data_IF_766821058960
#
_entry.id   IF_766821058960
#
_cell.length_a   1.000
_cell.length_b   1.000
_cell.length_c   1.000
_cell.angle_alpha   90.00
_cell.angle_beta   90.00
_cell.angle_gamma   90.00
#
_symmetry.space_group_name_H-M   'P 1'
#
loop_
_entity.id
_entity.type
_entity.pdbx_description
1 polymer ?
#
# COMPACT_ATOMS: atom_id res chain seq x y z
N UNK A 1 -57.05 -26.96 -12.78
CA UNK A 1 -55.77 -26.90 -13.71
C UNK A 1 -55.36 -25.66 -13.23
N UNK A 2 -55.93 -24.45 -13.37
CA UNK A 2 -55.09 -23.07 -13.29
C UNK A 2 -54.51 -22.92 -12.05
N UNK A 3 -55.64 -23.20 -10.77
CA UNK A 3 -54.76 -22.94 -9.88
C UNK A 3 -53.59 -23.59 -9.05
N UNK A 4 -53.65 -25.07 -9.35
CA UNK A 4 -52.44 -25.46 -9.64
C UNK A 4 -51.25 -25.13 -9.70
N UNK A 5 -51.26 -24.43 -11.12
CA UNK A 5 -50.09 -23.78 -11.99
C UNK A 5 -50.05 -22.46 -11.22
N UNK A 6 -50.97 -21.50 -10.42
CA UNK A 6 -50.74 -20.29 -9.93
C UNK A 6 -49.59 -20.53 -8.52
N UNK A 7 -50.69 -21.75 -7.85
CA UNK A 7 -49.89 -21.84 -7.07
C UNK A 7 -48.20 -22.67 -6.58
N UNK A 8 -48.14 -23.31 -7.99
CA UNK A 8 -46.72 -23.79 -7.79
C UNK A 8 -45.62 -22.51 -8.51
N UNK A 9 -46.35 -21.67 -9.69
CA UNK A 9 -45.92 -20.74 -9.97
C UNK A 9 -45.04 -19.34 -8.73
N UNK A 10 -46.04 -19.26 -7.17
CA UNK A 10 -46.35 -18.64 -6.52
C UNK A 10 -44.49 -18.82 -5.52
N UNK A 11 -45.33 -20.62 -5.67
CA UNK A 11 -44.43 -20.89 -4.58
C UNK A 11 -42.43 -20.49 -5.13
N UNK A 12 -41.82 -21.27 -6.38
CA UNK A 12 -41.08 -21.40 -7.26
C UNK A 12 -40.35 -19.56 -6.65
N UNK A 13 -41.23 -18.87 -7.10
CA UNK A 13 -41.34 -17.25 -6.98
C UNK A 13 -40.80 -16.33 -5.66
N UNK A 14 -41.70 -17.59 -4.47
CA UNK A 14 -41.11 -17.12 -3.16
C UNK A 14 -39.49 -18.02 -2.55
N UNK A 15 -39.17 -19.49 -3.37
CA UNK A 15 -38.23 -19.46 -3.24
C UNK A 15 -37.00 -18.97 -3.32
N UNK A 16 -37.34 -18.36 -4.89
CA UNK A 16 -36.74 -17.85 -6.08
C UNK A 16 -35.98 -16.88 -4.94
N UNK A 17 -37.32 -15.53 -4.48
CA UNK A 17 -36.92 -14.89 -3.99
C UNK A 17 -36.10 -14.93 -2.34
N UNK A 18 -36.45 -15.89 -1.43
CA UNK A 18 -35.85 -16.22 -0.63
C UNK A 18 -34.04 -16.59 -0.79
N UNK A 19 -34.28 -17.57 -1.80
CA UNK A 19 -32.87 -18.21 -2.19
C UNK A 19 -31.74 -17.09 -2.51
N UNK A 20 -32.21 -16.05 -3.34
CA UNK A 20 -31.52 -14.98 -3.68
C UNK A 20 -31.11 -13.71 -2.53
N UNK A 21 -32.30 -13.79 -1.73
CA UNK A 21 -31.88 -13.15 -0.31
C UNK A 21 -31.30 -13.67 0.59
N UNK A 22 -31.29 -14.69 0.88
CA UNK A 22 -30.04 -15.54 1.25
C UNK A 22 -28.93 -15.38 0.37
N UNK A 23 -28.52 -15.62 -0.55
CA UNK A 23 -27.18 -15.95 -1.60
C UNK A 23 -27.27 -14.19 -1.00
N UNK A 24 -27.64 -13.06 -0.92
CA UNK A 24 -26.57 -11.85 -1.02
C UNK A 24 -26.46 -11.92 0.51
N UNK A 25 -27.43 -12.38 1.34
CA UNK A 25 -27.12 -12.14 3.09
C UNK A 25 -25.52 -12.67 3.74
N UNK A 26 -25.55 -14.28 2.89
CA UNK A 26 -24.43 -15.52 3.12
C UNK A 26 -23.67 -14.90 1.86
N UNK A 27 -23.36 -14.18 0.76
CA UNK A 27 -22.77 -13.55 0.21
C UNK A 27 -21.31 -13.27 1.04
N UNK A 28 -20.90 -14.39 1.73
CA UNK A 28 -19.25 -14.30 2.20
C UNK A 28 -18.43 -13.42 1.28
N UNK A 29 -17.60 -12.82 1.79
CA UNK A 29 -16.79 -11.72 1.41
C UNK A 29 -16.34 -12.36 0.28
N UNK A 30 -16.87 -11.74 -0.62
CA UNK A 30 -16.41 -12.51 -2.13
C UNK A 30 -15.37 -11.39 -2.92
N UNK A 31 -14.54 -10.98 -2.12
CA UNK A 31 -13.02 -10.36 -2.43
C UNK A 31 -12.68 -11.63 -3.60
N UNK A 32 -12.01 -11.38 -4.47
CA UNK A 32 -11.38 -12.27 -5.35
C UNK A 32 -9.98 -12.48 -4.44
N UNK A 33 -9.21 -13.83 -4.97
CA UNK A 33 -8.18 -14.39 -4.00
C UNK A 33 -7.28 -13.13 -4.15
N UNK A 34 -6.81 -12.25 -5.16
CA UNK A 34 -6.03 -11.50 -5.17
C UNK A 34 -6.84 -10.40 -4.53
N UNK A 35 -7.45 -9.98 -3.90
CA UNK A 35 -8.19 -9.18 -2.69
C UNK A 35 -7.46 -9.55 -1.06
N UNK A 36 -7.59 -10.52 -1.36
CA UNK A 36 -7.48 -11.27 -0.16
C UNK A 36 -5.97 -11.34 0.29
N UNK A 37 -5.22 -11.69 -1.15
CA UNK A 37 -3.74 -11.56 -0.57
C UNK A 37 -3.13 -10.34 -0.58
N UNK A 38 -3.91 -9.60 -1.64
CA UNK A 38 -3.36 -7.81 -1.25
C UNK A 38 -3.68 -7.27 0.09
N UNK A 39 -5.25 -7.38 0.61
CA UNK A 39 -5.22 -7.13 2.03
C UNK A 39 -3.72 -7.54 2.94
N UNK A 40 -3.62 -8.68 2.43
CA UNK A 40 -2.23 -9.05 3.66
C UNK A 40 -0.73 -8.35 3.06
N UNK A 41 -0.98 -7.65 2.06
CA UNK A 41 0.25 -7.11 2.12
C UNK A 41 0.43 -5.66 2.23
N UNK A 42 1.74 -5.15 3.35
CA UNK A 42 1.81 -4.06 3.98
C UNK A 42 1.52 -3.19 3.47
N UNK A 43 0.96 -2.83 2.45
CA UNK A 43 0.29 -1.33 1.27
C UNK A 43 1.73 -0.60 1.13
N UNK A 44 2.61 -0.56 1.35
CA UNK A 44 3.55 0.21 1.36
C UNK A 44 3.99 1.43 0.22
N UNK A 45 3.76 0.57 -1.25
CA UNK A 45 3.50 0.86 -2.56
C UNK A 45 4.99 1.14 -2.61
N UNK A 46 5.79 0.16 -2.00
CA UNK A 46 7.54 0.52 -2.31
C UNK A 46 8.34 -0.53 -3.20
N UNK A 47 7.85 -0.88 -4.12
CA UNK A 47 8.03 -1.80 -5.12
C UNK A 47 9.70 -2.71 -4.93
N UNK A 48 9.91 -2.98 -3.79
CA UNK A 48 11.23 -3.75 -3.32
C UNK A 48 10.84 -5.41 -3.74
N UNK A 49 9.45 -5.17 -3.95
CA UNK A 49 9.30 -6.82 -4.57
C UNK A 49 9.75 -6.84 -5.57
N UNK A 50 10.23 -5.99 -6.39
CA UNK A 50 10.37 -6.09 -8.17
C UNK A 50 8.64 -5.25 -8.96
N UNK A 51 7.65 -5.55 -8.11
CA UNK A 51 6.16 -4.37 -8.71
C UNK A 51 5.76 -3.01 -8.38
N UNK A 52 5.13 -2.80 -9.65
CA UNK A 52 4.61 -1.36 -8.96
C UNK A 52 3.81 -1.15 -7.94
N UNK A 53 3.60 -2.15 -7.69
CA UNK A 53 2.63 -1.72 -6.23
C UNK A 53 2.09 -3.05 -5.87
N UNK A 54 1.45 -3.18 -4.83
CA UNK A 54 1.09 -4.41 -3.55
C UNK A 54 0.12 -5.17 -4.57
N UNK A 55 -0.68 -4.51 -5.28
CA UNK A 55 -2.17 -4.89 -6.14
C UNK A 55 -0.82 -6.35 -7.54
N UNK A 56 -0.47 -5.28 -7.92
CA UNK A 56 0.80 -6.29 -9.07
C UNK A 56 1.06 -6.94 -7.91
N UNK A 57 2.01 -6.96 -7.30
CA UNK A 57 2.35 -8.20 -6.38
C UNK A 57 1.13 -9.23 -6.36
N UNK A 58 0.38 -9.12 -5.91
CA UNK A 58 -0.65 -9.37 -5.09
C UNK A 58 -1.09 -10.62 -6.46
N UNK A 59 -1.61 -9.94 -7.43
CA UNK A 59 -1.99 -10.88 -8.97
C UNK A 59 -0.45 -11.34 -9.26
N UNK A 60 0.13 -11.33 -9.27
CA UNK A 60 1.27 -12.06 -10.02
C UNK A 60 1.78 -13.26 -8.65
N UNK A 61 1.51 -13.54 -7.98
CA UNK A 61 1.41 -14.22 -6.93
C UNK A 61 -0.12 -15.55 -6.87
N UNK A 62 -1.15 -14.67 -7.37
CA UNK A 62 -2.30 -15.51 -7.42
C UNK A 62 -2.15 -16.23 -8.72
N UNK A 63 -1.27 -15.55 -9.83
CA UNK A 63 -1.40 -16.35 -11.11
C UNK A 63 0.04 -17.18 -10.97
N UNK A 64 0.77 -17.50 -9.98
CA UNK A 64 1.60 -17.86 -9.62
C UNK A 64 3.19 -17.87 -10.86
N UNK A 65 3.14 -16.30 -10.70
CA UNK A 65 4.34 -16.09 -11.62
C UNK A 65 5.23 -14.99 -10.39
N UNK A 66 5.50 -14.83 -9.07
CA UNK A 66 5.84 -14.32 -8.49
C UNK A 66 5.58 -15.62 -7.00
N UNK A 67 7.19 -15.24 -6.32
CA UNK A 67 6.95 -16.14 -4.79
C UNK A 67 6.15 -15.44 -4.15
N UNK A 68 5.77 -16.13 -2.76
CA UNK A 68 4.80 -15.11 -1.75
C UNK A 68 6.07 -14.27 -0.66
N UNK A 69 7.57 -14.85 -0.89
CA UNK A 69 8.74 -14.53 0.03
C UNK A 69 9.34 -13.01 -0.43
N UNK A 70 8.82 -12.10 -1.51
CA UNK A 70 9.66 -11.15 -2.11
C UNK A 70 9.42 -9.90 -1.11
N UNK A 71 8.83 -9.80 -0.44
CA UNK A 71 8.14 -8.62 0.33
C UNK A 71 8.80 -8.10 1.42
N UNK A 72 10.09 -7.23 1.54
CA UNK A 72 11.14 -6.91 2.23
C UNK A 72 9.83 -6.35 3.78
N UNK A 73 9.38 -5.07 4.04
CA UNK A 73 8.20 -4.41 4.69
C UNK A 73 7.50 -5.39 5.15
N UNK A 74 7.14 -6.12 4.55
CA UNK A 74 6.38 -7.37 4.91
C UNK A 74 6.90 -8.38 5.76
N UNK A 75 7.59 -8.58 5.96
CA UNK A 75 8.79 -9.61 6.35
C UNK A 75 7.82 -11.03 6.57
N UNK A 76 9.32 -11.85 7.43
CA UNK A 76 8.44 -13.34 7.58
C UNK A 76 6.95 -13.68 8.18
N UNK A 77 6.23 -12.44 8.90
CA UNK A 77 4.74 -12.40 9.35
C UNK A 77 4.01 -12.63 8.17
N UNK A 78 4.23 -11.68 6.83
CA UNK A 78 3.42 -11.65 5.81
C UNK A 78 3.46 -13.06 5.29
N UNK A 79 5.54 -13.46 4.67
CA UNK A 79 5.10 -14.62 4.18
C UNK A 79 4.12 -15.66 4.53
N UNK A 80 4.14 -15.89 6.23
CA UNK A 80 3.11 -16.81 6.84
C UNK A 80 1.74 -16.58 6.65
N UNK A 81 1.86 -15.75 6.66
CA UNK A 81 -0.10 -15.08 6.54
C UNK A 81 -0.14 -15.53 5.11
N UNK A 82 0.43 -15.24 3.98
CA UNK A 82 0.23 -15.48 2.42
C UNK A 82 0.34 -16.99 2.47
N UNK A 83 1.10 -17.78 3.10
CA UNK A 83 1.21 -19.33 2.90
C UNK A 83 0.33 -20.16 3.41
N UNK A 84 -0.32 -19.60 4.39
CA UNK A 84 -1.81 -19.78 4.95
C UNK A 84 -2.84 -19.43 4.43
N UNK A 85 -2.69 -18.80 4.05
CA UNK A 85 -3.77 -17.87 2.87
C UNK A 85 -3.80 -19.25 1.50
N UNK A 86 -2.75 -19.32 1.04
CA UNK A 86 -2.95 -19.91 -0.37
C UNK A 86 -2.33 -21.26 -0.16
N UNK A 87 -2.39 -22.18 1.00
CA UNK A 87 -2.27 -23.91 1.55
C UNK A 87 -0.99 -24.00 0.49
N UNK A 88 0.31 -22.72 0.71
CA UNK A 88 1.73 -23.17 0.43
C UNK A 88 2.62 -23.36 2.03
N UNK A 89 3.94 -24.28 1.42
CA UNK A 89 4.84 -24.04 2.71
C UNK A 89 5.25 -22.65 2.51
N UNK A 90 5.68 -22.08 3.77
CA UNK A 90 6.34 -20.92 4.19
C UNK A 90 7.80 -20.62 3.55
N UNK A 91 8.36 -20.21 2.74
CA UNK A 91 9.88 -19.83 2.21
C UNK A 91 10.38 -18.71 2.98
N UNK A 92 11.63 -18.97 3.47
CA UNK A 92 12.71 -18.13 4.10
C UNK A 92 12.43 -16.60 2.68
N UNK A 93 12.27 -15.41 3.52
CA UNK A 93 12.18 -13.84 3.02
C UNK A 93 14.01 -13.78 2.41
N UNK A 94 12.79 -13.59 0.96
CA UNK A 94 14.45 -13.45 -0.11
C UNK A 94 15.20 -12.13 0.13
N UNK A 95 14.65 -10.99 0.24
CA UNK A 95 15.16 -9.72 0.52
C UNK A 95 15.08 -9.81 1.83
N UNK A 96 16.32 -9.21 2.48
CA UNK A 96 16.33 -8.46 3.92
C UNK A 96 15.17 -7.05 4.05
N UNK A 97 14.85 -6.66 4.82
CA UNK A 97 14.86 -5.34 4.94
C UNK A 97 16.03 -4.23 4.40
N UNK A 98 15.47 -3.41 3.74
CA UNK A 98 15.88 -2.20 2.80
C UNK A 98 15.84 -0.80 4.25
N UNK A 99 16.91 0.17 3.97
CA UNK A 99 16.82 1.36 5.15
C UNK A 99 15.96 2.07 4.15
N UNK A 100 15.32 2.34 5.01
CA UNK A 100 14.13 3.21 4.55
C UNK A 100 14.92 4.53 3.98
N UNK A 101 14.57 4.83 2.41
CA UNK A 101 15.40 5.92 1.90
C UNK A 101 13.88 7.14 1.00
N UNK A 102 14.42 8.25 0.43
CA UNK A 102 13.76 8.95 -0.25
C UNK A 102 14.18 9.46 -1.21
N UNK A 103 13.67 9.44 -2.55
CA UNK A 103 13.99 10.32 -3.72
C UNK A 103 14.61 12.06 -3.32
N UNK A 104 15.23 12.29 -3.78
CA UNK A 104 15.23 13.69 -3.83
C UNK A 104 16.39 14.24 -5.47
N UNK A 105 15.49 14.89 -6.05
CA UNK A 105 16.05 16.06 -7.23
C UNK A 105 17.30 17.01 -7.20
N UNK A 106 18.06 16.97 -8.04
CA UNK A 106 18.77 18.03 -7.81
C UNK A 106 18.30 18.99 -8.69
N UNK A 107 17.65 20.02 -8.59
CA UNK A 107 16.55 20.95 -9.28
C UNK A 107 17.16 21.83 -10.14
N UNK A 108 18.81 22.09 -10.15
CA UNK A 108 19.93 22.78 -10.93
C UNK A 108 20.07 21.98 -11.81
N UNK A 109 19.87 20.58 -11.78
CA UNK A 109 20.17 19.78 -13.11
C UNK A 109 18.87 19.19 -13.50
N UNK A 110 17.69 19.11 -13.16
CA UNK A 110 16.27 18.76 -13.61
C UNK A 110 16.30 20.15 -14.80
N UNK A 111 15.85 19.23 -16.22
CA UNK A 111 15.68 19.85 -17.32
C UNK A 111 14.06 19.65 -17.71
N UNK A 112 13.12 19.19 -16.55
CA UNK A 112 11.63 19.28 -16.77
C UNK A 112 11.71 18.57 -17.59
N UNK A 113 11.76 17.23 -17.70
CA UNK A 113 11.49 16.44 -18.97
C UNK A 113 9.83 15.15 -18.46
N UNK A 114 9.57 15.57 -16.86
CA UNK A 114 8.32 15.26 -16.92
C UNK A 114 8.14 13.52 -16.89
N UNK A 115 9.10 12.69 -16.82
CA UNK A 115 9.38 11.32 -17.18
C UNK A 115 9.28 10.43 -15.84
N UNK A 116 9.41 11.39 -14.71
CA UNK A 116 10.10 10.94 -13.16
C UNK A 116 8.19 10.84 -12.92
N UNK A 117 7.71 11.84 -12.97
CA UNK A 117 5.94 12.36 -12.58
C UNK A 117 5.45 11.36 -13.18
N UNK A 118 5.44 10.83 -14.28
CA UNK A 118 4.64 9.83 -15.23
C UNK A 118 5.11 8.19 -14.32
N UNK A 119 6.44 8.12 -14.15
CA UNK A 119 7.02 6.72 -13.16
C UNK A 119 6.33 6.38 -11.51
N UNK A 120 6.56 7.61 -11.11
CA UNK A 120 6.11 7.55 -9.34
C UNK A 120 4.68 7.06 -9.38
N UNK A 121 4.77 5.92 -8.37
CA UNK A 121 3.05 5.57 -8.30
C UNK A 121 2.37 6.04 -7.32
N UNK A 122 2.94 6.78 -6.53
CA UNK A 122 2.29 7.68 -5.74
C UNK A 122 1.91 8.98 -5.59
N UNK A 123 2.37 9.78 -6.88
CA UNK A 123 2.31 11.09 -7.32
C UNK A 123 2.70 12.01 -5.80
N UNK A 124 3.82 11.51 -5.84
CA UNK A 124 5.01 11.94 -4.53
C UNK A 124 6.09 13.03 -5.43
N UNK A 125 6.24 13.49 -6.52
CA UNK A 125 6.90 14.00 -7.16
C UNK A 125 5.96 15.18 -7.84
N UNK A 126 6.39 16.79 -8.05
CA UNK A 126 5.66 17.62 -7.95
C UNK A 126 6.62 18.21 -9.10
N UNK A 127 5.82 18.87 -10.51
CA UNK A 127 6.60 19.64 -11.08
C UNK A 127 5.30 19.54 -12.56
N UNK A 128 5.89 20.19 -13.73
CA UNK A 128 5.35 20.46 -15.08
C UNK A 128 6.15 20.24 -16.13
N UNK A 129 5.56 20.05 -16.89
CA UNK A 129 6.79 20.17 -18.75
C UNK A 129 7.50 21.37 -18.51
N UNK A 130 9.08 21.42 -18.83
CA UNK A 130 9.76 22.34 -18.55
C UNK A 130 9.74 22.84 -17.37
N UNK A 131 9.41 22.75 -16.24
CA UNK A 131 9.83 23.34 -14.95
C UNK A 131 10.50 22.47 -14.05
N UNK A 132 11.15 22.69 -13.00
CA UNK A 132 11.56 21.98 -12.16
C UNK A 132 10.68 20.98 -11.27
N UNK A 133 11.39 19.93 -11.11
CA UNK A 133 10.41 19.13 -9.96
C UNK A 133 11.00 18.80 -8.55
N UNK A 134 10.22 18.67 -7.88
CA UNK A 134 10.79 18.28 -6.58
C UNK A 134 10.08 17.28 -5.87
N UNK A 135 10.07 16.40 -5.07
CA UNK A 135 9.56 15.21 -4.47
C UNK A 135 9.47 15.79 -2.95
N UNK A 136 7.90 15.47 -2.64
CA UNK A 136 7.07 15.36 -1.31
C UNK A 136 7.90 13.96 -0.30
N UNK A 137 8.81 14.32 0.07
CA UNK A 137 9.56 13.00 1.08
C UNK A 137 8.46 12.87 2.04
N UNK A 138 7.72 13.28 2.05
CA UNK A 138 6.22 12.58 3.24
C UNK A 138 5.51 11.42 2.72
N UNK A 139 5.50 12.24 1.49
CA UNK A 139 4.92 11.41 0.63
C UNK A 139 5.56 10.13 -0.75
N UNK A 140 6.94 9.95 -0.61
CA UNK A 140 7.85 9.48 -1.00
C UNK A 140 8.36 8.09 -0.34
N UNK A 141 7.75 6.75 -1.53
CA UNK A 141 7.83 5.54 -0.83
C UNK A 141 9.19 4.72 -0.64
N UNK A 142 10.18 5.80 -1.31
CA UNK A 142 11.49 4.98 -1.96
C UNK A 142 11.30 4.16 -3.43
N UNK A 143 11.09 3.52 -3.72
CA UNK A 143 10.30 3.01 -4.73
C UNK A 143 11.26 3.07 -5.79
N UNK A 144 12.17 3.76 -6.09
CA UNK A 144 13.52 3.91 -7.13
C UNK A 144 12.69 4.02 -8.30
N UNK A 145 11.80 3.99 -8.50
CA UNK A 145 10.90 3.71 -9.75
C UNK A 145 11.51 4.90 -10.97
N UNK A 146 11.45 6.41 -9.87
CA UNK A 146 11.97 7.36 -10.61
C UNK A 146 13.23 7.74 -11.55
N UNK A 147 14.11 7.10 -10.91
CA UNK A 147 16.01 6.90 -11.27
C UNK A 147 15.97 6.81 -12.65
N UNK A 148 15.31 5.51 -13.32
CA UNK A 148 15.51 4.91 -14.43
C UNK A 148 15.15 5.92 -15.68
N UNK A 149 14.08 6.55 -15.64
CA UNK A 149 13.72 7.20 -16.77
C UNK A 149 14.47 9.10 -16.21
N UNK A 150 15.17 8.84 -15.31
CA UNK A 150 15.57 10.58 -15.58
C UNK A 150 16.79 10.61 -16.76
N UNK A 151 16.73 10.85 -17.55
CA UNK A 151 17.82 11.09 -18.72
C UNK A 151 18.65 12.09 -18.61
N UNK A 152 19.35 12.92 -17.12
CA UNK A 152 20.36 13.20 -16.93
C UNK A 152 20.68 13.39 -15.45
N UNK A 153 20.20 11.99 -15.09
CA UNK A 153 20.68 11.59 -13.48
C UNK A 153 20.30 12.49 -12.49
N UNK A 154 19.63 13.20 -12.45
CA UNK A 154 19.52 14.43 -11.18
C UNK A 154 18.49 13.75 -9.97
N UNK A 155 18.32 12.41 -9.95
CA UNK A 155 17.50 12.11 -8.77
C UNK A 155 18.86 10.66 -8.23
N UNK A 156 18.24 11.42 -6.70
CA UNK A 156 19.27 10.46 -5.63
C UNK A 156 18.40 10.22 -4.65
N UNK A 157 18.87 8.66 -4.12
CA UNK A 157 18.21 8.05 -2.94
C UNK A 157 18.78 9.09 -1.63
N UNK A 158 18.13 9.42 -0.95
CA UNK A 158 18.92 9.95 0.16
C UNK A 158 18.26 8.71 1.27
N UNK A 159 19.28 8.15 2.36
CA UNK A 159 18.58 7.51 3.49
C UNK A 159 17.83 8.64 3.93
N UNK A 160 17.00 8.17 4.70
CA UNK A 160 16.38 8.78 6.01
C UNK A 160 16.77 7.77 6.87
N UNK A 161 17.45 8.20 7.70
CA UNK A 161 17.76 7.96 8.86
C UNK A 161 17.26 8.25 10.13
N UNK A 162 15.78 7.88 10.22
CA UNK A 162 15.43 8.15 11.20
C UNK A 162 16.42 7.36 12.48
N UNK A 163 16.75 8.31 13.20
CA UNK A 163 17.54 7.90 14.30
C UNK A 163 16.69 7.20 15.42
N UNK A 164 16.41 6.23 14.92
CA UNK A 164 15.73 5.33 16.02
C UNK A 164 15.43 3.64 15.82
N UNK A 165 17.41 3.29 15.97
CA UNK A 165 17.39 2.10 16.57
C UNK A 165 16.89 1.70 17.49
N UNK A 166 15.92 0.65 17.49
CA UNK A 166 14.89 0.03 19.17
C UNK A 166 16.19 0.16 20.32
N UNK A 167 15.88 0.88 20.97
CA UNK A 167 16.67 0.73 22.50
C UNK A 167 17.19 -1.17 22.62
N UNK A 168 18.33 -0.98 22.24
CA UNK A 168 18.41 -2.62 21.85
C UNK A 168 18.87 -2.97 23.48
N UNK A 169 18.98 -2.57 24.35
CA UNK A 169 19.01 -2.19 26.34
C UNK A 169 17.81 -2.76 26.30
N UNK A 170 16.37 -2.84 26.11
CA UNK A 170 15.69 -3.78 27.21
C UNK A 170 15.20 -5.04 26.26
N UNK A 171 16.22 -5.63 25.15
CA UNK A 171 15.98 -6.84 24.60
C UNK A 171 16.82 -7.87 25.05
N UNK A 172 18.13 -7.08 25.15
CA UNK A 172 19.46 -7.64 25.47
C UNK A 172 19.52 -8.18 27.36
N UNK A 173 18.19 -7.99 27.76
CA UNK A 173 17.94 -8.57 29.25
C UNK A 173 16.67 -9.03 29.37
N UNK A 174 16.41 -10.25 29.47
CA UNK A 174 14.69 -11.09 30.05
C UNK A 174 15.32 -10.50 31.02
N UNK A 175 14.02 -9.72 31.44
CA UNK A 175 13.25 -9.24 32.68
C UNK A 175 12.42 -10.27 33.20
N UNK A 176 13.45 -10.39 34.94
CA UNK A 176 13.24 -11.28 35.98
C UNK A 176 11.44 -11.33 35.77
N UNK A 177 11.17 -13.13 35.87
CA UNK A 177 9.47 -13.04 35.83
C UNK A 177 8.82 -12.26 36.97
N UNK A 178 7.45 -11.59 36.63
CA UNK A 178 6.38 -11.22 37.44
C UNK A 178 5.59 -12.51 38.24
N UNK A 179 6.10 -11.80 39.58
CA UNK A 179 5.22 -12.58 40.58
C UNK A 179 3.71 -12.39 40.81
N UNK A 180 3.39 -11.72 39.89
CA UNK A 180 1.89 -10.56 39.90
C UNK A 180 1.32 -10.59 41.57
N UNK A 181 2.51 -9.71 42.45
CA UNK A 181 2.25 -9.09 43.97
C UNK A 181 1.08 -8.12 43.94
N UNK A 182 0.98 -7.42 42.42
CA UNK A 182 0.12 -6.10 42.34
C UNK A 182 0.33 -5.18 43.05
N UNK A 183 1.57 -4.45 44.02
CA UNK A 183 2.31 -3.33 44.39
C UNK A 183 2.42 -2.46 43.78
N UNK A 184 2.72 -2.82 42.41
CA UNK A 184 2.49 -1.58 41.24
C UNK A 184 1.32 -1.29 41.07
N UNK A 185 0.32 -1.87 41.22
CA UNK A 185 -0.87 -0.70 40.72
C UNK A 185 -1.38 -0.03 41.77
N UNK A 186 -1.29 -0.33 43.33
CA UNK A 186 -1.55 0.59 44.21
C UNK A 186 -0.70 1.67 43.92
N UNK A 187 0.30 2.14 43.45
CA UNK A 187 1.24 3.35 43.41
C UNK A 187 1.48 3.92 42.04
N UNK A 188 0.42 3.64 41.02
CA UNK A 188 0.44 4.39 39.77
C UNK A 188 -0.37 5.56 39.96
N UNK A 189 0.18 7.00 39.66
CA UNK A 189 -0.17 8.38 40.01
C UNK A 189 -1.38 8.15 38.62
N UNK A 190 -1.54 7.23 37.68
CA UNK A 190 -1.76 6.92 36.03
C UNK A 190 -3.34 6.46 36.49
N UNK A 191 -3.84 5.50 37.16
CA UNK A 191 -4.38 4.67 37.99
C UNK A 191 -4.17 3.39 37.25
N UNK A 192 -2.94 3.32 36.38
CA UNK A 192 -2.48 2.23 35.29
C UNK A 192 -2.76 1.10 36.23
N UNK A 193 -2.99 -0.34 35.17
CA UNK A 193 -2.45 -1.19 36.04
C UNK A 193 -1.31 -2.13 35.49
N UNK A 194 0.23 -1.23 35.87
CA UNK A 194 1.32 -1.74 35.50
C UNK A 194 1.60 -3.55 35.42
N UNK A 195 0.93 -4.32 36.14
CA UNK A 195 1.61 -5.37 36.16
C UNK A 195 0.12 -6.00 35.11
N UNK A 196 -0.76 -5.51 34.38
CA UNK A 196 -0.94 -6.36 33.13
C UNK A 196 -0.77 -5.80 32.11
N UNK A 197 -0.18 -4.55 31.93
CA UNK A 197 0.68 -3.46 31.16
C UNK A 197 1.50 -4.63 30.72
N UNK A 198 2.60 -5.19 31.50
CA UNK A 198 3.66 -5.52 31.69
C UNK A 198 3.47 -6.83 30.85
N UNK A 199 2.39 -7.83 31.35
CA UNK A 199 2.19 -8.87 30.39
C UNK A 199 1.64 -8.51 29.03
N UNK A 200 0.75 -7.67 28.79
CA UNK A 200 0.90 -7.49 27.37
C UNK A 200 2.18 -7.38 26.56
N UNK A 201 2.95 -6.44 26.92
CA UNK A 201 4.11 -5.58 26.68
C UNK A 201 5.16 -6.95 26.30
N UNK A 202 4.61 -7.50 26.73
CA UNK A 202 5.70 -9.28 27.15
C UNK A 202 4.92 -10.05 26.16
N UNK A 203 3.94 -9.82 25.78
CA UNK A 203 3.51 -10.82 25.21
C UNK A 203 3.25 -10.22 23.44
N UNK A 204 3.89 -9.21 23.45
CA UNK A 204 4.38 -8.08 22.14
C UNK A 204 2.84 -7.36 21.78
N UNK A 205 2.00 -7.73 22.49
CA UNK A 205 0.21 -7.18 22.17
C UNK A 205 0.42 -5.56 22.86
N UNK A 206 0.85 -4.67 21.64
CA UNK A 206 1.28 -3.12 21.96
C UNK A 206 -0.21 -2.74 21.32
N UNK A 207 -1.19 -3.60 21.32
CA UNK A 207 -2.38 -2.87 20.64
C UNK A 207 -3.21 -3.36 22.00
N UNK A 208 -3.55 -4.28 22.29
CA UNK A 208 -4.11 -4.53 24.35
C UNK A 208 -3.40 -3.65 24.74
N UNK A 209 -2.30 -3.33 24.92
CA UNK A 209 -1.46 -2.38 25.72
C UNK A 209 -2.14 -0.63 25.88
N UNK A 210 -2.06 -0.67 24.34
CA UNK A 210 -2.32 1.19 24.14
C UNK A 210 -3.85 1.36 24.54
N UNK A 211 -4.57 -0.16 24.54
CA UNK A 211 -6.53 0.15 25.43
C UNK A 211 -6.40 0.10 26.72
N UNK A 212 -5.35 -0.27 27.00
CA UNK A 212 -5.27 -0.48 28.82
C UNK A 212 -4.27 0.96 29.18
N UNK A 213 -4.19 1.62 28.31
CA UNK A 213 -2.96 2.87 28.92
C UNK A 213 -2.32 2.81 28.55
N UNK A 214 -1.46 1.97 28.08
CA UNK A 214 -0.39 2.28 27.72
C UNK A 214 0.39 3.30 27.90
N UNK A 215 -0.38 4.51 26.57
CA UNK A 215 0.38 5.82 26.18
C UNK A 215 0.02 7.02 27.42
N UNK A 216 -0.72 6.69 28.72
CA UNK A 216 -0.59 7.68 29.26
C UNK A 216 -0.33 7.24 30.45
N UNK A 217 0.94 6.06 30.42
CA UNK A 217 1.92 6.56 31.47
C UNK A 217 3.21 7.46 31.36
N UNK A 218 3.08 8.40 32.48
CA UNK A 218 4.33 9.40 32.65
C UNK A 218 5.90 9.14 32.81
N UNK A 219 6.32 7.45 33.10
CA UNK A 219 7.53 6.98 32.92
C UNK A 219 7.63 7.41 34.54
N UNK A 220 7.41 7.61 35.47
CA UNK A 220 7.44 8.32 36.83
C UNK A 220 8.38 7.14 37.63
N UNK A 221 7.97 5.87 36.93
CA UNK A 221 9.17 5.17 37.68
C UNK A 221 8.65 4.34 39.24
N UNK A 222 7.29 5.10 39.93
CA UNK A 222 6.66 4.58 40.76
C UNK A 222 6.84 3.08 40.84
N UNK A 223 6.12 2.01 39.98
CA UNK A 223 6.22 0.93 40.23
C UNK A 223 7.35 0.25 40.09
N UNK A 224 8.44 0.45 39.69
CA UNK A 224 9.64 0.63 39.88
C UNK A 224 10.37 0.22 41.19
N UNK A 225 10.39 0.66 42.28
CA UNK A 225 10.64 1.04 43.27
C UNK A 225 10.15 0.15 44.26
N UNK A 226 8.46 -0.14 44.00
CA UNK A 226 7.56 -1.32 44.96
C UNK A 226 7.86 -2.62 44.44
N UNK A 227 8.22 -2.90 43.20
CA UNK A 227 8.60 -4.67 42.77
C UNK A 227 9.95 -4.90 44.02
N UNK A 228 8.93 -6.24 43.69
CA UNK A 228 9.56 -7.00 44.80
C UNK A 228 11.01 -7.81 43.47
N UNK A 229 10.76 -8.02 42.32
CA UNK A 229 11.68 -8.61 41.11
C UNK A 229 12.21 -7.69 40.60
N UNK A 230 12.09 -6.28 41.11
CA UNK A 230 13.46 -5.32 41.00
C UNK A 230 13.07 -5.11 38.97
N UNK A 231 11.81 -5.40 38.35
CA UNK A 231 11.55 -5.24 37.47
C UNK A 231 11.17 -3.90 36.97
N UNK A 232 12.26 -3.55 35.69
CA UNK A 232 12.56 -2.13 35.21
C UNK A 232 10.86 -1.80 34.63
N UNK A 233 9.95 -1.95 35.01
CA UNK A 233 8.72 -1.36 34.65
C UNK A 233 8.39 -0.43 33.56
N UNK A 234 8.88 0.82 34.14
CA UNK A 234 8.72 2.30 33.32
C UNK A 234 9.74 2.01 32.12
N UNK A 235 11.02 1.53 32.37
CA UNK A 235 11.46 1.26 30.89
C UNK A 235 11.06 0.37 29.91
N UNK A 236 10.29 -0.85 30.25
CA UNK A 236 9.69 -1.75 29.31
C UNK A 236 8.29 -0.80 28.46
N UNK A 237 7.82 -0.12 29.55
CA UNK A 237 6.59 1.01 28.72
C UNK A 237 6.57 1.64 27.73
N UNK A 238 8.06 2.69 28.62
CA UNK A 238 8.36 3.72 27.48
C UNK A 238 8.80 3.18 26.16
N UNK A 239 9.39 2.28 26.17
CA UNK A 239 10.03 0.99 24.47
C UNK A 239 9.00 0.57 23.98
N UNK A 240 8.05 0.00 24.51
CA UNK A 240 6.67 -0.35 24.44
C UNK A 240 6.13 0.85 23.49
N UNK A 241 5.57 1.79 24.03
CA UNK A 241 5.05 3.01 23.58
C UNK A 241 5.42 3.93 22.75
N UNK A 242 6.93 4.02 22.58
CA UNK A 242 7.18 4.48 21.19
C UNK A 242 7.42 3.35 19.90
N UNK A 243 7.43 2.24 19.90
CA UNK A 243 7.61 0.50 19.05
C UNK A 243 6.00 0.66 18.71
N UNK A 244 5.18 0.97 19.78
CA UNK A 244 3.49 1.14 19.08
C UNK A 244 3.66 2.66 18.47
N UNK A 245 4.23 3.89 18.92
CA UNK A 245 3.96 4.69 18.25
C UNK A 245 4.29 4.62 16.79
N UNK A 246 5.72 4.44 16.35
CA UNK A 246 6.55 4.03 15.56
C UNK A 246 5.40 3.31 14.11
N UNK A 247 4.81 1.62 14.51
CA UNK A 247 4.39 1.01 14.19
C UNK A 247 2.63 1.64 13.63
N UNK A 248 2.35 2.59 14.35
CA UNK A 248 1.10 3.12 14.25
C UNK A 248 1.56 4.65 12.72
N UNK A 249 2.39 5.14 12.90
CA UNK A 249 3.06 5.71 11.64
C UNK A 249 3.49 5.41 10.88
N UNK A 250 4.01 4.28 10.73
CA UNK A 250 4.31 3.59 9.50
C UNK A 250 2.61 2.82 8.71
N UNK A 251 2.15 2.19 9.76
CA UNK A 251 0.41 2.09 9.38
C UNK A 251 -0.15 3.27 8.76
N UNK A 252 0.21 4.51 9.00
CA UNK A 252 -0.36 5.78 8.95
C UNK A 252 0.40 5.89 7.43
N UNK A 253 1.35 5.78 7.13
CA UNK A 253 2.42 6.02 5.95
C UNK A 253 1.56 5.58 4.77
N UNK A 254 1.85 3.96 5.14
CA UNK A 254 0.86 3.00 4.29
C UNK A 254 -0.06 3.11 3.88
N UNK A 255 -0.96 3.59 4.79
CA UNK A 255 -2.32 3.47 4.52
C UNK A 255 -2.30 5.05 3.18
N UNK A 256 -1.70 6.39 3.30
CA UNK A 256 -1.58 6.99 2.61
C UNK A 256 -1.18 6.79 1.05
N UNK A 257 -0.40 6.26 1.11
CA UNK A 257 0.26 5.53 0.36
C UNK A 257 -0.46 4.96 -0.60
N UNK A 258 -1.27 4.07 -0.42
CA UNK A 258 -2.12 2.96 -0.75
C UNK A 258 -3.54 3.95 -1.41
N UNK A 259 -3.61 4.89 -0.69
CA UNK A 259 -4.76 6.35 -1.35
C UNK A 259 -4.25 7.07 -2.22
N UNK A 260 -3.23 7.67 -2.28
CA UNK A 260 -2.45 7.88 -3.46
C UNK A 260 -2.48 6.87 -4.61
N UNK A 261 -1.48 6.06 -4.46
CA UNK A 261 -1.99 4.72 -5.39
C UNK A 261 -2.98 4.62 -6.57
N UNK A 262 -4.28 4.47 -5.30
CA UNK A 262 -5.58 4.43 -5.94
C UNK A 262 -6.31 5.33 -6.52
N UNK A 263 -6.17 6.46 -5.77
CA UNK A 263 -6.34 7.71 -6.53
C UNK A 263 -5.70 7.43 -7.90
N UNK A 264 -4.50 7.82 -8.07
CA UNK A 264 -3.70 7.62 -9.28
C UNK A 264 -3.69 6.73 -10.23
N UNK A 265 -4.49 5.75 -9.72
CA UNK A 265 -5.17 4.46 -11.30
C UNK A 265 -6.62 4.87 -11.22
N UNK A 266 -7.30 5.41 -10.75
CA UNK A 266 -8.29 5.59 -11.01
C UNK A 266 -8.23 7.21 -11.94
N UNK A 267 -7.41 8.48 -11.71
CA UNK A 267 -6.98 8.91 -12.76
C UNK A 267 -6.59 8.69 -13.91
N UNK A 268 -5.67 7.84 -14.31
CA UNK A 268 -5.32 7.35 -15.34
C UNK A 268 -6.40 6.37 -15.85
N UNK A 269 -7.07 5.69 -15.23
CA UNK A 269 -8.37 4.75 -16.25
C UNK A 269 -9.25 6.16 -17.03
N UNK A 270 -9.58 6.90 -15.88
CA UNK A 270 -10.96 7.89 -16.34
C UNK A 270 -10.11 8.82 -17.78
N UNK A 271 -8.83 8.97 -17.79
CA UNK A 271 -7.71 9.53 -18.96
C UNK A 271 -8.03 8.76 -19.92
N UNK A 272 -7.62 7.62 -20.14
CA UNK A 272 -8.10 6.81 -20.77
C UNK A 272 -8.69 6.56 -21.62
N UNK A 273 -10.33 6.41 -20.78
CA UNK A 273 -11.33 6.87 -21.52
C UNK A 273 -11.78 7.75 -22.32
N UNK A 274 -11.92 8.41 -21.72
CA UNK A 274 -11.71 10.49 -22.10
C UNK A 274 -11.03 10.09 -23.68
N UNK A 275 -10.03 9.84 -23.73
CA UNK A 275 -9.21 9.90 -24.44
C UNK A 275 -9.61 8.68 -25.58
N UNK A 276 -10.23 7.63 -25.40
CA UNK A 276 -11.16 6.33 -26.40
C UNK A 276 -12.37 6.93 -26.81
N UNK A 277 -12.97 7.90 -25.75
CA UNK A 277 -14.02 8.51 -26.51
C UNK A 277 -14.13 9.54 -27.43
N UNK A 278 -12.64 10.48 -26.98
CA UNK A 278 -12.45 11.47 -27.99
C UNK A 278 -12.17 10.95 -29.16
N UNK A 279 -11.37 9.82 -29.51
CA UNK A 279 -11.43 9.13 -30.70
C UNK A 279 -12.45 8.22 -31.68
N UNK A 280 -13.08 7.78 -30.33
CA UNK A 280 -14.32 7.31 -31.16
C UNK A 280 -15.23 8.73 -31.78
N UNK A 281 -15.41 10.01 -31.01
CA UNK A 281 -15.99 10.63 -31.74
C UNK A 281 -15.32 11.50 -32.91
N UNK A 282 -14.33 11.28 -33.29
CA UNK A 282 -13.34 11.58 -34.39
C UNK A 282 -13.72 10.48 -35.38
N UNK A 283 -13.48 9.72 -35.09
CA UNK A 283 -14.07 8.77 -36.37
C UNK A 283 -14.92 8.44 -36.33
N UNK A 284 -16.84 8.69 -35.64
CA UNK A 284 -17.90 9.08 -36.20
C UNK A 284 -18.06 10.51 -36.85
N UNK A 285 -17.17 11.39 -36.57
CA UNK A 285 -17.11 12.54 -37.46
C UNK A 285 -16.62 12.68 -38.77
N UNK A 286 -15.56 11.81 -38.97
CA UNK A 286 -14.88 11.69 -40.26
C UNK A 286 -15.84 10.60 -41.07
N UNK A 287 -16.35 9.57 -40.26
CA UNK A 287 -17.65 8.76 -40.89
C UNK A 287 -18.69 9.34 -41.33
N UNK A 288 -18.56 10.40 -40.64
CA UNK A 288 -20.19 11.31 -41.15
C UNK A 288 -19.96 12.15 -42.08
N UNK A 289 -18.65 12.75 -42.39
CA UNK A 289 -18.75 13.91 -43.27
C UNK A 289 -17.61 12.67 -44.51
N UNK A 290 -17.71 11.53 -44.33
CA UNK A 290 -17.26 10.79 -45.79
C UNK A 290 -18.93 10.29 -46.39
N UNK A 291 -19.19 11.50 -47.04
CA UNK A 291 -19.91 11.18 -47.84
C UNK A 291 -19.11 11.13 -49.71
N UNK A 292 -19.43 10.17 -50.35
CA UNK A 292 -18.68 9.49 -51.55
C UNK A 292 -17.26 9.33 -51.47
N UNK A 293 -17.23 7.98 -52.44
CA UNK A 293 -16.10 7.36 -52.56
C UNK A 293 -14.84 8.21 -53.29
N UNK A 294 -14.87 9.66 -53.71
CA UNK A 294 -14.26 10.51 -54.31
C UNK A 294 -13.63 10.84 -52.72
N UNK A 295 -14.41 11.22 -52.03
CA UNK A 295 -13.58 11.93 -51.07
C UNK A 295 -12.67 11.67 -50.11
N UNK A 296 -13.01 10.43 -50.37
CA UNK A 296 -12.12 9.43 -49.47
C UNK A 296 -11.38 9.09 -50.06
N UNK A 297 -10.94 9.24 -51.52
CA UNK A 297 -9.60 8.98 -52.03
C UNK A 297 -9.01 10.44 -52.30
N UNK A 298 -9.30 11.33 -52.41
CA UNK A 298 -8.45 12.32 -51.80
C UNK A 298 -8.14 12.61 -50.67
N UNK A 299 -8.64 12.51 -49.43
CA UNK A 299 -8.30 12.31 -48.51
C UNK A 299 -7.07 11.21 -48.49
N UNK A 300 -7.16 10.28 -48.61
CA UNK A 300 -6.09 9.03 -48.91
C UNK A 300 -4.64 10.03 -49.64
N UNK A 301 -4.57 10.26 -50.57
CA UNK A 301 -4.29 10.84 -51.79
C UNK A 301 -3.71 12.13 -50.89
N UNK A 302 -3.81 12.92 -50.22
CA UNK A 302 -3.70 14.36 -49.01
C UNK A 302 -2.70 13.60 -48.35
N UNK A 303 -2.91 12.67 -47.37
CA UNK A 303 -2.27 11.60 -46.44
C UNK A 303 -0.93 11.33 -46.88
N UNK A 304 -1.32 11.01 -47.89
CA UNK A 304 0.26 9.96 -48.70
C UNK A 304 1.37 11.04 -48.90
N UNK A 305 0.91 12.11 -49.47
CA UNK A 305 1.28 13.15 -49.60
C UNK A 305 1.97 13.86 -48.61
N UNK A 306 1.24 13.89 -47.79
CA UNK A 306 1.87 14.66 -46.35
C UNK A 306 3.24 13.83 -45.86
N UNK A 307 2.66 12.73 -45.64
CA UNK A 307 3.84 11.72 -45.41
C UNK A 307 4.89 11.95 -46.05
N UNK A 308 4.87 11.76 -47.30
CA UNK A 308 6.01 12.08 -48.24
C UNK A 308 7.04 13.07 -48.49
N UNK A 309 6.43 14.30 -47.88
CA UNK A 309 6.82 15.36 -47.44
C UNK A 309 7.36 15.47 -46.02
N UNK A 310 7.12 14.77 -45.16
CA UNK A 310 7.18 14.33 -43.81
C UNK A 310 8.76 13.55 -43.86
N UNK A 311 8.90 12.23 -44.52
CA UNK A 311 9.51 11.56 -45.19
C UNK A 311 10.66 12.55 -45.85
N UNK A 312 10.45 12.94 -46.53
CA UNK A 312 11.61 14.02 -47.51
C UNK A 312 12.13 15.18 -46.23
N UNK A 313 11.59 15.49 -45.46
CA UNK A 313 11.93 16.43 -44.69
C UNK A 313 13.34 15.78 -43.42
N UNK A 314 13.23 14.43 -43.17
CA UNK A 314 13.97 13.37 -42.09
C UNK A 314 14.85 12.58 -42.87
N UNK A 315 15.15 12.98 -44.05
CA UNK A 315 16.85 12.44 -44.88
C UNK A 315 17.29 13.66 -44.44
N UNK A 316 18.80 13.15 -44.12
CA UNK A 316 19.68 13.59 -43.95
C UNK A 316 20.11 14.62 -45.19
#
# INVERSE_FOLDING_TARGET
MWTAVITLSLLALACGAGLGAAGRRFAGETGSVVDRVDAVLPQTQCAQCGYTGCRPYAEAIVAGEAAINLCPPGGESTVRALAGLLEIDPQPLENGPSAPAVAAIDESRCIGCARCLAACPVDAIIGAPRQMHTVLEAECTGCELCLDPCPVDCIELRSTTAANTPSEAVAANPAPPCIRCGLCNHVCPQGLQPQELFHQVRAGDLESAGRHGLNRCIGCGGCNRVCPGAIPLAAHFRAAAEEGRRREDERRRAERARQRYEMRLARLLRLEREQEESRQRKKAAVTARGGSGADRAALKQAVAETVARARQRRAP
#
